data_IF_994976848125
#
_entry.id   IF_994976848125
#
_cell.length_a   1.000
_cell.length_b   1.000
_cell.length_c   1.000
_cell.angle_alpha   90.00
_cell.angle_beta   90.00
_cell.angle_gamma   90.00
#
_symmetry.space_group_name_H-M   'P 1'
#
loop_
_entity.id
_entity.type
_entity.pdbx_description
1 polymer ?
#
# COMPACT_ATOMS: atom_id res chain seq x y z
N UNK A 1 -14.21 -14.73 -26.62
CA UNK A 1 -13.20 -13.54 -26.14
C UNK A 1 -13.87 -12.58 -25.20
N UNK A 2 -13.86 -12.79 -23.79
CA UNK A 2 -14.12 -12.29 -22.82
C UNK A 2 -13.77 -10.72 -22.55
N UNK A 3 -14.48 -9.46 -23.09
CA UNK A 3 -14.22 -8.38 -23.65
C UNK A 3 -14.18 -7.75 -22.08
N UNK A 4 -13.03 -7.25 -21.32
CA UNK A 4 -12.52 -6.44 -20.21
C UNK A 4 -13.72 -5.28 -20.45
N UNK A 5 -14.19 -4.99 -19.36
CA UNK A 5 -15.16 -3.52 -19.01
C UNK A 5 -14.56 -2.57 -19.27
N UNK A 6 -14.40 -1.39 -19.76
CA UNK A 6 -13.65 -0.24 -20.34
C UNK A 6 -14.06 1.22 -19.39
N UNK A 7 -13.93 1.37 -18.18
CA UNK A 7 -13.96 2.50 -17.45
C UNK A 7 -14.07 3.82 -17.91
N UNK A 8 -13.52 3.99 -19.04
CA UNK A 8 -14.31 5.39 -20.19
C UNK A 8 -15.70 5.33 -20.92
N UNK A 9 -16.06 4.34 -20.91
CA UNK A 9 -17.29 3.94 -21.62
C UNK A 9 -18.26 4.41 -20.61
N UNK A 10 -19.59 5.45 -21.50
CA UNK A 10 -20.65 5.56 -20.54
C UNK A 10 -21.20 4.82 -19.67
N UNK A 11 -21.74 4.85 -18.42
CA UNK A 11 -22.51 4.26 -17.22
C UNK A 11 -23.49 2.93 -18.24
N UNK A 12 -24.10 2.97 -18.63
CA UNK A 12 -24.87 2.20 -19.54
C UNK A 12 -23.67 0.51 -20.31
N UNK A 13 -22.76 1.13 -21.14
CA UNK A 13 -21.92 0.30 -21.63
C UNK A 13 -21.03 -0.53 -21.00
N UNK A 14 -20.83 0.12 -19.92
CA UNK A 14 -19.73 -0.15 -18.57
C UNK A 14 -20.21 -1.27 -17.92
N UNK A 15 -21.43 -0.84 -17.38
CA UNK A 15 -22.48 -2.33 -16.49
C UNK A 15 -23.01 -3.19 -17.34
N UNK A 16 -23.18 -3.26 -18.68
CA UNK A 16 -23.13 -4.60 -19.68
C UNK A 16 -21.97 -5.33 -19.43
N UNK A 17 -21.12 -4.86 -20.00
CA UNK A 17 -19.58 -5.34 -19.74
C UNK A 17 -19.37 -6.08 -18.69
N UNK A 18 -19.54 -5.28 -17.56
CA UNK A 18 -19.23 -5.86 -15.86
C UNK A 18 -19.96 -7.05 -15.80
N UNK A 19 -21.60 -7.03 -15.78
CA UNK A 19 -22.35 -7.73 -15.63
C UNK A 19 -22.60 -9.25 -16.32
N UNK A 20 -21.44 -8.78 -18.05
CA UNK A 20 -21.37 -10.56 -18.64
C UNK A 20 -20.01 -10.96 -18.52
N UNK A 21 -19.16 -10.21 -17.71
CA UNK A 21 -18.29 -11.04 -17.06
C UNK A 21 -18.71 -11.33 -15.34
N UNK A 22 -19.36 -10.79 -14.84
CA UNK A 22 -19.76 -11.11 -13.02
C UNK A 22 -20.63 -12.30 -13.69
N UNK A 23 -21.74 -12.14 -14.18
CA UNK A 23 -22.11 -13.64 -14.30
C UNK A 23 -21.27 -14.93 -14.73
N UNK A 24 -20.69 -14.47 -15.51
CA UNK A 24 -19.18 -15.74 -16.19
C UNK A 24 -18.93 -16.44 -15.03
N UNK A 25 -18.52 -15.64 -13.54
CA UNK A 25 -18.27 -16.54 -12.36
C UNK A 25 -18.89 -17.39 -11.58
N UNK A 26 -18.52 -17.83 -10.39
CA UNK A 26 -19.11 -18.91 -9.48
C UNK A 26 -19.44 -18.28 -8.58
N UNK A 27 -20.28 -18.58 -7.71
CA UNK A 27 -20.96 -17.70 -6.32
C UNK A 27 -19.91 -17.52 -5.51
N UNK A 28 -18.54 -17.56 -5.38
CA UNK A 28 -17.33 -17.61 -4.71
C UNK A 28 -16.60 -16.46 -5.70
N UNK A 29 -16.46 -16.45 -6.38
CA UNK A 29 -15.82 -15.83 -7.29
C UNK A 29 -16.76 -13.71 -7.73
N UNK A 30 -18.33 -14.41 -7.23
CA UNK A 30 -19.11 -13.13 -7.09
C UNK A 30 -18.75 -12.57 -5.93
N UNK A 31 -18.68 -13.43 -4.83
CA UNK A 31 -18.52 -12.38 -3.48
C UNK A 31 -17.39 -11.96 -3.16
N UNK A 32 -16.35 -12.99 -3.74
CA UNK A 32 -14.91 -11.91 -3.88
C UNK A 32 -14.70 -11.00 -4.57
N UNK A 33 -15.42 -10.93 -5.94
CA UNK A 33 -15.48 -9.70 -6.30
C UNK A 33 -15.86 -8.26 -5.44
N UNK A 34 -17.05 -8.70 -4.75
CA UNK A 34 -17.66 -7.58 -3.76
C UNK A 34 -16.80 -7.24 -2.90
N UNK A 35 -16.10 -8.41 -1.81
CA UNK A 35 -15.57 -8.15 -0.99
C UNK A 35 -14.04 -7.23 -1.57
N UNK A 36 -13.31 -7.98 -2.36
CA UNK A 36 -12.33 -7.12 -3.16
C UNK A 36 -12.30 -5.90 -3.70
N UNK A 37 -13.58 -5.13 -4.28
CA UNK A 37 -14.00 -4.06 -4.52
C UNK A 37 -13.86 -3.39 -3.05
N UNK A 38 -14.85 -3.57 -2.36
CA UNK A 38 -14.82 -2.91 -0.97
C UNK A 38 -13.51 -2.53 -0.50
N UNK A 39 -12.58 -3.73 -0.16
CA UNK A 39 -11.35 -3.43 0.02
C UNK A 39 -10.41 -2.05 -0.73
N UNK A 40 -10.29 -2.18 -1.57
CA UNK A 40 -9.97 -1.53 -2.65
C UNK A 40 -10.40 -0.11 -2.51
N UNK A 41 -11.87 0.16 -2.27
CA UNK A 41 -12.47 1.52 -2.06
C UNK A 41 -12.26 1.96 -0.67
N UNK A 42 -12.04 0.96 0.38
CA UNK A 42 -10.90 1.45 1.93
C UNK A 42 -9.87 2.28 1.76
N UNK A 43 -8.72 1.32 1.30
CA UNK A 43 -7.62 1.80 0.82
C UNK A 43 -7.51 3.35 -0.09
N UNK A 44 -8.27 3.65 -0.74
CA UNK A 44 -8.31 4.70 -1.83
C UNK A 44 -8.97 5.90 -0.64
N UNK A 45 -10.16 5.65 -0.07
CA UNK A 45 -11.04 5.98 0.64
C UNK A 45 -9.78 7.28 1.67
N UNK A 46 -8.57 6.65 2.12
CA UNK A 46 -7.69 7.09 3.21
C UNK A 46 -7.38 8.30 2.86
N UNK A 47 -6.53 8.47 1.14
CA UNK A 47 -5.86 9.56 0.51
C UNK A 47 -6.98 10.92 0.29
N UNK A 48 -8.23 10.44 0.15
CA UNK A 48 -9.19 11.52 0.42
C UNK A 48 -9.30 12.73 1.29
N UNK A 49 -9.40 13.58 0.40
CA UNK A 49 -9.30 14.88 0.82
C UNK A 49 -7.61 15.51 0.99
N UNK A 50 -7.03 14.59 0.66
CA UNK A 50 -5.31 15.34 0.90
C UNK A 50 -4.95 15.98 -0.64
N UNK A 51 -4.38 16.36 -1.29
CA UNK A 51 -3.91 17.33 -2.39
C UNK A 51 -3.57 15.73 -3.44
N UNK A 52 -4.33 16.55 -4.51
CA UNK A 52 -4.43 16.01 -5.96
C UNK A 52 -3.08 16.51 -6.71
N UNK A 53 -2.79 15.69 -7.64
CA UNK A 53 -3.12 14.52 -8.41
C UNK A 53 -3.41 13.60 -7.42
N UNK A 54 -3.75 12.60 -7.39
CA UNK A 54 -3.58 11.26 -7.20
C UNK A 54 -3.57 9.92 -7.50
N UNK A 55 -2.12 9.76 -7.10
CA UNK A 55 -1.12 8.69 -7.92
C UNK A 55 -1.48 7.30 -7.20
N UNK A 56 -2.18 6.50 -8.38
CA UNK A 56 -2.40 5.32 -8.00
C UNK A 56 -1.44 4.32 -8.20
N UNK A 57 -0.69 3.61 -6.98
CA UNK A 57 0.11 2.77 -6.96
C UNK A 57 -0.20 1.41 -6.85
N UNK A 58 -0.30 0.38 -7.97
CA UNK A 58 -0.86 -0.97 -7.62
C UNK A 58 0.73 -1.93 -7.54
N UNK A 59 0.04 -2.87 -6.53
CA UNK A 59 1.14 -3.75 -5.95
C UNK A 59 1.18 -5.45 -6.74
N UNK A 60 1.62 -5.85 -7.27
CA UNK A 60 2.38 -7.22 -7.16
C UNK A 60 1.04 -7.81 -7.45
N UNK A 61 0.46 -7.75 -6.65
CA UNK A 61 -1.01 -8.75 -6.65
C UNK A 61 -2.23 -8.17 -7.82
N UNK A 62 -2.38 -6.51 -7.78
CA UNK A 62 -2.83 -6.09 -9.14
C UNK A 62 -2.88 -6.30 -10.00
N UNK A 63 -1.30 -6.01 -10.52
CA UNK A 63 -0.39 -6.01 -11.87
C UNK A 63 -0.38 -7.63 -12.02
N UNK A 64 -0.34 -8.69 -11.21
CA UNK A 64 -0.48 -10.23 -11.50
C UNK A 64 -2.39 -10.48 -12.54
N UNK A 65 -3.55 -9.93 -11.45
CA UNK A 65 -4.50 -10.15 -11.21
C UNK A 65 -4.75 -9.76 -13.07
N UNK A 66 -4.42 -8.36 -13.39
CA UNK A 66 -4.82 -7.79 -14.59
C UNK A 66 -4.14 -8.68 -15.92
N UNK A 67 -3.14 -9.08 -16.09
CA UNK A 67 -1.44 -9.97 -16.61
C UNK A 67 -2.73 -11.27 -16.69
N UNK A 68 -3.22 -11.68 -15.68
CA UNK A 68 -3.64 -13.08 -15.62
C UNK A 68 -5.35 -13.40 -15.86
N UNK A 69 -5.93 -12.00 -16.42
CA UNK A 69 -7.23 -11.82 -16.37
C UNK A 69 -7.76 -12.84 -17.65
N UNK A 70 -7.13 -13.28 -18.53
CA UNK A 70 -7.63 -14.15 -19.93
C UNK A 70 -7.29 -15.17 -19.55
N UNK A 71 -6.45 -16.02 -18.54
CA UNK A 71 -6.13 -17.22 -18.54
C UNK A 71 -7.18 -18.05 -17.99
N UNK A 72 -7.29 -19.22 -18.91
CA UNK A 72 -8.74 -20.26 -18.31
C UNK A 72 -8.11 -21.22 -16.72
N UNK A 73 -9.47 -20.83 -16.17
CA UNK A 73 -9.12 -21.37 -14.96
C UNK A 73 -8.67 -20.54 -13.81
N UNK A 74 -8.36 -19.49 -14.16
CA UNK A 74 -7.68 -18.09 -12.99
C UNK A 74 -9.42 -17.02 -12.90
N UNK A 75 -10.10 -17.98 -12.02
CA UNK A 75 -11.25 -17.22 -11.56
C UNK A 75 -10.95 -16.29 -10.53
N UNK A 76 -9.96 -16.61 -9.53
CA UNK A 76 -9.76 -15.11 -8.34
C UNK A 76 -9.39 -13.98 -9.21
N UNK A 77 -8.14 -14.17 -9.98
CA UNK A 77 -7.48 -13.01 -11.18
C UNK A 77 -8.68 -12.09 -12.10
N UNK A 78 -9.51 -13.15 -12.47
CA UNK A 78 -10.90 -12.21 -13.00
C UNK A 78 -11.98 -11.84 -12.04
N UNK A 79 -11.88 -12.36 -10.69
CA UNK A 79 -12.54 -11.19 -9.97
C UNK A 79 -12.41 -9.84 -9.22
N UNK A 80 -10.67 -10.19 -9.15
CA UNK A 80 -9.71 -9.24 -8.83
C UNK A 80 -9.76 -7.73 -9.88
N UNK A 81 -9.13 -8.22 -11.30
CA UNK A 81 -9.21 -7.44 -12.07
C UNK A 81 -10.40 -6.88 -11.90
N UNK A 82 -12.00 -7.29 -12.11
CA UNK A 82 -13.07 -6.81 -12.12
C UNK A 82 -13.46 -5.97 -11.31
N UNK A 83 -13.09 -5.74 -9.52
CA UNK A 83 -13.04 -5.39 -8.58
C UNK A 83 -12.21 -3.83 -8.58
N UNK A 84 -10.64 -4.29 -9.47
CA UNK A 84 -10.11 -3.08 -9.40
C UNK A 84 -10.42 -1.97 -10.75
N UNK A 85 -11.19 -2.67 -11.96
CA UNK A 85 -11.60 -2.23 -12.78
C UNK A 85 -12.76 -0.94 -12.56
N UNK A 86 -13.98 -1.66 -11.62
CA UNK A 86 -15.00 -1.04 -10.98
C UNK A 86 -14.25 0.05 -9.97
N UNK A 87 -13.57 -0.21 -8.83
CA UNK A 87 -13.18 1.12 -8.98
C UNK A 87 -12.65 1.74 -9.19
N UNK A 88 -12.00 1.73 -10.42
CA UNK A 88 -11.31 2.84 -11.57
C UNK A 88 -12.57 3.57 -12.06
N UNK A 89 -13.27 2.52 -12.63
CA UNK A 89 -14.79 3.20 -13.14
C UNK A 89 -15.58 4.46 -12.18
N UNK A 90 -15.67 4.12 -11.10
CA UNK A 90 -16.25 5.06 -10.00
C UNK A 90 -15.79 6.33 -10.17
N UNK A 91 -14.21 5.71 -9.40
CA UNK A 91 -13.16 7.26 -9.22
C UNK A 91 -13.63 7.94 -10.41
N UNK A 92 -13.39 7.69 -11.91
CA UNK A 92 -13.75 8.85 -13.15
C UNK A 92 -14.88 9.22 -13.28
N UNK A 93 -16.43 8.28 -13.08
CA UNK A 93 -17.51 7.88 -13.30
C UNK A 93 -18.54 9.16 -12.38
N UNK A 94 -17.91 9.16 -10.75
CA UNK A 94 -18.90 9.44 -9.62
C UNK A 94 -17.75 10.80 -8.94
N UNK A 95 -16.60 11.05 -9.81
CA UNK A 95 -15.66 11.88 -9.02
C UNK A 95 -15.28 12.67 -9.73
N UNK A 96 -14.66 13.75 -9.62
CA UNK A 96 -14.01 14.97 -10.33
C UNK A 96 -12.21 14.91 -10.10
N UNK A 97 -11.84 13.57 -9.39
CA UNK A 97 -10.18 13.72 -9.23
C UNK A 97 -9.36 13.68 -10.39
N UNK A 98 -8.24 14.03 -10.39
CA UNK A 98 -6.86 14.27 -10.89
C UNK A 98 -6.59 12.95 -10.76
N UNK A 99 -6.58 11.30 -11.57
CA UNK A 99 -6.01 10.25 -11.05
C UNK A 99 -5.34 9.88 -11.99
N UNK A 100 -4.09 9.48 -11.78
CA UNK A 100 -3.11 9.03 -12.77
C UNK A 100 -2.58 7.70 -11.86
N UNK A 101 -1.92 6.91 -13.41
CA UNK A 101 -1.62 5.50 -12.55
C UNK A 101 0.32 5.92 -12.63
N UNK A 102 0.69 5.78 -11.28
CA UNK A 102 2.29 5.78 -10.99
C UNK A 102 2.51 3.98 -11.54
N UNK A 103 3.79 4.35 -12.42
CA UNK A 103 4.33 3.25 -12.17
C UNK A 103 5.83 3.24 -11.46
N UNK A 104 6.52 2.97 -10.21
CA UNK A 104 8.02 3.05 -9.39
C UNK A 104 8.71 1.76 -10.11
N UNK A 105 10.00 2.46 -9.88
CA UNK A 105 11.08 2.02 -10.07
C UNK A 105 11.34 -0.32 -9.67
N UNK A 106 10.46 -0.07 -8.35
CA UNK A 106 10.13 -1.32 -7.97
C UNK A 106 9.05 -2.29 -8.89
N UNK A 107 7.95 -1.47 -9.07
CA UNK A 107 7.00 -2.14 -9.66
C UNK A 107 7.82 -2.97 -11.23
N UNK A 108 8.47 -2.03 -11.75
CA UNK A 108 9.18 -2.19 -12.87
C UNK A 108 10.31 -3.90 -12.66
N UNK A 109 10.95 -3.57 -11.84
CA UNK A 109 11.80 -4.24 -11.41
C UNK A 109 10.96 -5.91 -10.83
N UNK A 110 9.48 -5.98 -10.07
CA UNK A 110 9.28 -7.24 -10.10
C UNK A 110 8.03 -7.70 -11.23
N UNK A 111 8.03 -6.45 -12.58
CA UNK A 111 7.01 -6.54 -13.83
C UNK A 111 8.21 -7.53 -14.59
N UNK A 112 9.29 -7.01 -14.38
CA UNK A 112 10.53 -8.00 -15.31
C UNK A 112 11.07 -9.47 -14.42
N UNK A 113 10.65 -9.45 -13.69
CA UNK A 113 10.86 -10.93 -12.65
C UNK A 113 12.30 -10.70 -12.05
N UNK A 114 12.40 -9.79 -11.53
CA UNK A 114 13.34 -9.27 -10.34
C UNK A 114 14.92 -9.23 -11.71
N UNK A 115 14.95 -9.12 -12.39
CA UNK A 115 15.91 -9.09 -13.27
C UNK A 115 16.79 -7.96 -13.39
N UNK A 116 18.06 -7.46 -13.53
CA UNK A 116 18.22 -6.24 -14.25
C UNK A 116 17.92 -5.79 -15.46
N UNK A 117 18.04 -4.18 -15.79
CA UNK A 117 17.76 -4.15 -17.21
C UNK A 117 19.12 -3.69 -18.24
N UNK A 118 19.43 -4.97 -19.03
CA UNK A 118 20.45 -4.52 -19.74
C UNK A 118 20.66 -3.53 -20.86
N UNK A 119 19.47 -2.99 -21.52
CA UNK A 119 20.00 -2.07 -22.36
C UNK A 119 18.40 -1.15 -22.89
N UNK A 120 18.74 -0.13 -23.11
CA UNK A 120 17.66 0.39 -23.40
C UNK A 120 16.60 0.33 -23.95
N UNK A 121 16.52 -0.99 -25.53
CA UNK A 121 15.82 -1.39 -25.82
C UNK A 121 14.62 -2.26 -24.82
N UNK A 122 15.75 -3.25 -24.39
CA UNK A 122 14.60 -3.80 -23.55
C UNK A 122 14.03 -2.69 -22.34
N UNK A 123 14.67 -2.01 -22.03
CA UNK A 123 13.54 -1.07 -21.12
C UNK A 123 12.57 -0.67 -21.94
N UNK A 124 12.37 0.01 -22.97
CA UNK A 124 11.45 0.84 -23.64
C UNK A 124 10.63 -0.55 -23.90
N UNK A 125 11.39 -1.62 -24.40
CA UNK A 125 9.69 -2.60 -24.46
C UNK A 125 9.30 -2.86 -23.29
N UNK A 126 10.05 -3.27 -22.57
CA UNK A 126 9.04 -3.92 -21.02
C UNK A 126 8.08 -2.48 -20.41
N UNK A 127 8.38 -1.36 -20.57
CA UNK A 127 7.92 -0.46 -20.31
C UNK A 127 6.45 -0.17 -20.95
N UNK A 128 6.72 -0.41 -22.19
CA UNK A 128 5.57 -0.63 -23.25
C UNK A 128 4.47 -1.75 -23.37
N UNK A 129 5.44 -2.82 -22.58
CA UNK A 129 4.13 -4.20 -22.28
C UNK A 129 3.76 -3.93 -21.46
N UNK A 130 4.05 -3.31 -20.10
CA UNK A 130 3.96 -2.83 -18.88
C UNK A 130 2.10 -1.90 -19.23
N UNK A 131 2.47 -0.91 -20.33
CA UNK A 131 1.26 0.34 -20.08
C UNK A 131 0.34 -0.65 -21.16
N UNK A 132 0.30 -1.62 -22.23
CA UNK A 132 -0.20 -2.07 -22.68
C UNK A 132 -1.62 -2.80 -22.04
N UNK A 133 -0.69 -3.55 -21.02
CA UNK A 133 -1.42 -4.30 -19.77
C UNK A 133 -2.56 -3.82 -19.39
N UNK A 134 -1.86 -2.00 -19.06
CA UNK A 134 -2.74 -1.29 -18.12
C UNK A 134 -3.61 -0.24 -18.71
N UNK A 135 -3.56 -0.16 -20.33
CA UNK A 135 -4.32 0.50 -20.61
C UNK A 135 -5.68 0.90 -20.89
N UNK A 136 -6.57 -0.38 -20.31
CA UNK A 136 -7.94 -1.07 -20.34
C UNK A 136 -8.12 -0.01 -19.00
N UNK A 137 -7.42 0.69 -18.62
CA UNK A 137 -7.64 1.69 -16.87
C UNK A 137 -7.80 2.58 -17.41
N UNK A 138 -7.26 3.08 -18.83
CA UNK A 138 -7.29 4.89 -19.47
C UNK A 138 -7.14 5.97 -17.97
N UNK A 139 -6.02 5.54 -17.50
CA UNK A 139 -5.58 6.51 -16.78
C UNK A 139 -3.95 7.24 -17.25
N UNK A 140 -3.89 8.10 -17.04
CA UNK A 140 -2.53 9.02 -17.54
C UNK A 140 -1.15 8.17 -16.74
N UNK A 141 -0.46 8.00 -17.11
CA UNK A 141 0.60 7.23 -16.33
C UNK A 141 1.46 7.98 -16.19
N UNK A 142 2.28 8.14 -14.83
CA UNK A 142 3.28 8.15 -14.32
C UNK A 142 4.27 8.04 -14.23
N UNK A 143 5.44 8.04 -14.31
CA UNK A 143 6.96 6.96 -14.34
C UNK A 143 7.58 8.20 -12.76
N UNK A 144 7.76 6.99 -12.12
CA UNK A 144 8.35 7.77 -11.08
C UNK A 144 9.71 7.57 -10.99
N UNK A 145 10.50 8.13 -11.60
CA UNK A 145 11.89 8.06 -11.45
C UNK A 145 12.34 6.64 -12.48
N UNK A 146 11.35 6.73 -13.42
CA UNK A 146 11.49 5.92 -15.01
C UNK A 146 12.03 6.41 -15.89
N UNK A 147 12.27 7.95 -16.32
CA UNK A 147 11.94 8.73 -17.35
C UNK A 147 13.49 8.61 -18.53
N UNK A 148 14.18 7.83 -17.94
CA UNK A 148 15.54 7.46 -18.91
C UNK A 148 15.62 6.07 -18.32
N UNK A 149 16.48 5.12 -19.52
CA UNK A 149 17.25 4.09 -19.15
C UNK A 149 17.90 3.83 -18.09
N UNK A 150 18.91 5.59 -18.28
CA UNK A 150 19.81 5.31 -17.22
C UNK A 150 19.40 5.75 -15.48
N UNK A 151 18.42 6.20 -15.66
CA UNK A 151 17.75 6.42 -14.39
C UNK A 151 16.49 5.10 -13.83
N UNK A 152 16.39 4.93 -14.49
CA UNK A 152 16.02 2.94 -14.28
C UNK A 152 16.68 1.95 -13.88
N UNK A 153 17.75 2.02 -14.85
CA UNK A 153 19.19 1.07 -14.24
C UNK A 153 19.51 1.43 -12.92
N UNK A 154 20.03 2.70 -13.04
CA UNK A 154 20.25 2.84 -11.62
C UNK A 154 19.36 2.65 -10.37
N UNK A 155 17.91 2.98 -10.24
CA UNK A 155 17.26 2.64 -9.24
C UNK A 155 17.04 1.21 -9.09
N UNK A 156 17.35 0.69 -10.43
CA UNK A 156 17.00 -1.15 -10.23
C UNK A 156 18.05 -1.51 -9.73
N UNK A 157 19.52 -1.06 -9.61
CA UNK A 157 20.77 -2.30 -9.47
C UNK A 157 20.80 -1.14 -8.05
N UNK A 158 19.76 -0.06 -7.41
CA UNK A 158 20.05 0.13 -5.85
C UNK A 158 19.21 -0.92 -5.02
N UNK A 159 18.02 -0.54 -5.76
CA UNK A 159 16.86 -1.91 -5.59
C UNK A 159 17.67 -3.46 -5.06
N UNK A 160 18.32 -4.16 -6.35
CA UNK A 160 18.82 -5.22 -5.69
C UNK A 160 19.98 -5.04 -5.02
N UNK A 161 20.99 -4.01 -4.49
CA UNK A 161 21.74 -4.01 -3.38
C UNK A 161 20.82 -4.09 -2.16
N UNK A 162 20.41 -2.46 -1.97
CA UNK A 162 19.37 -2.97 -0.80
C UNK A 162 18.74 -4.11 -0.37
N UNK A 163 18.54 -4.92 -1.59
CA UNK A 163 17.51 -6.60 -0.95
C UNK A 163 18.81 -7.20 -0.36
N UNK A 164 19.77 -7.45 -0.69
CA UNK A 164 21.00 -8.25 -0.57
C UNK A 164 21.34 -8.05 0.90
N UNK A 165 21.03 -6.75 1.09
CA UNK A 165 21.53 -5.86 2.54
C UNK A 165 20.99 -6.15 3.24
N UNK A 166 19.43 -5.86 3.01
CA UNK A 166 18.34 -6.22 3.82
C UNK A 166 18.06 -7.86 4.06
N UNK A 167 18.41 -8.53 3.20
CA UNK A 167 18.03 -10.36 3.31
C UNK A 167 19.49 -10.66 4.52
N UNK A 168 20.54 -10.20 4.30
CA UNK A 168 21.44 -10.38 4.95
C UNK A 168 21.66 -10.18 6.55
N UNK A 169 21.21 -8.93 6.83
CA UNK A 169 20.58 -8.76 7.98
C UNK A 169 19.46 -9.39 8.85
N UNK A 170 18.48 -9.90 7.90
CA UNK A 170 17.32 -10.65 8.10
C UNK A 170 18.04 -12.17 9.05
N UNK A 171 18.91 -12.68 8.02
CA UNK A 171 19.56 -13.82 8.13
C UNK A 171 20.35 -13.57 9.64
N UNK A 172 20.89 -12.51 9.87
CA UNK A 172 21.73 -12.53 11.37
C UNK A 172 20.64 -12.24 12.44
N UNK A 173 19.29 -11.62 12.53
CA UNK A 173 18.60 -11.43 12.99
C UNK A 173 17.52 -12.65 13.20
N UNK A 174 17.52 -13.46 12.25
CA UNK A 174 17.19 -14.85 12.11
C UNK A 174 17.65 -15.74 13.31
N UNK A 175 19.07 -15.66 13.19
CA UNK A 175 19.96 -16.52 13.98
C UNK A 175 20.51 -16.42 15.17
N UNK A 176 20.00 -14.70 15.70
CA UNK A 176 20.55 -14.19 16.85
C UNK A 176 19.73 -15.45 17.97
N UNK A 177 19.90 -15.51 18.97
CA UNK A 177 18.73 -16.01 20.49
C UNK A 177 18.22 -14.44 20.99
N UNK A 178 16.90 -14.84 20.78
CA UNK A 178 16.10 -13.85 21.01
C UNK A 178 15.54 -13.86 23.06
N UNK A 179 15.72 -14.92 23.33
CA UNK A 179 15.11 -14.86 24.78
C UNK A 179 15.39 -13.83 25.46
N UNK A 180 15.08 -12.83 25.41
CA UNK A 180 15.16 -10.90 26.02
C UNK A 180 14.69 -11.49 27.64
N UNK A 181 14.89 -10.52 28.35
CA UNK A 181 14.36 -10.71 30.27
C UNK A 181 13.55 -9.16 29.62
N UNK A 182 11.85 -9.67 29.62
CA UNK A 182 10.97 -8.50 30.25
C UNK A 182 10.58 -8.93 30.82
N UNK A 183 10.92 -9.56 32.47
CA UNK A 183 10.42 -9.42 33.74
C UNK A 183 10.83 -8.86 34.56
N UNK A 184 10.14 -8.10 35.61
CA UNK A 184 10.96 -6.99 36.15
C UNK A 184 9.51 -7.08 37.60
N UNK A 185 10.50 -7.62 39.05
CA UNK A 185 9.35 -7.35 40.09
C UNK A 185 8.01 -8.02 39.66
N UNK A 186 7.98 -9.67 39.11
CA UNK A 186 6.30 -10.18 39.05
C UNK A 186 5.97 -9.17 37.41
N UNK A 187 6.35 -8.67 37.44
CA UNK A 187 5.52 -7.80 35.75
C UNK A 187 6.62 -7.87 34.66
N UNK A 188 5.26 -8.25 33.82
CA UNK A 188 5.81 -8.20 32.53
C UNK A 188 5.76 -6.98 31.96
N UNK A 189 7.32 -6.25 31.50
CA UNK A 189 7.61 -5.26 31.05
C UNK A 189 8.17 -5.38 29.26
N UNK A 190 7.71 -4.79 28.66
CA UNK A 190 8.44 -4.25 27.19
C UNK A 190 8.90 -3.19 27.46
N UNK A 191 9.83 -2.01 27.35
CA UNK A 191 10.48 -1.37 27.16
C UNK A 191 10.03 -0.59 25.63
N UNK A 192 9.40 0.17 25.04
CA UNK A 192 9.57 0.99 24.16
C UNK A 192 10.57 0.83 23.06
N UNK A 193 11.56 0.91 23.81
CA UNK A 193 13.23 1.36 23.46
C UNK A 193 13.88 -0.09 22.98
N UNK A 194 13.72 -1.02 23.90
CA UNK A 194 14.65 -1.82 23.90
C UNK A 194 15.32 -2.90 22.49
N UNK A 195 14.10 -3.06 21.48
CA UNK A 195 14.39 -3.14 20.35
C UNK A 195 15.33 -2.21 19.07
N UNK A 196 14.73 -1.02 19.62
CA UNK A 196 15.62 0.12 19.13
C UNK A 196 17.13 0.11 18.77
N UNK A 197 17.49 0.19 19.61
CA UNK A 197 19.32 -0.54 19.98
C UNK A 197 19.75 -1.64 18.92
N UNK A 198 18.68 -2.90 18.72
CA UNK A 198 19.28 -4.34 18.15
C UNK A 198 18.64 -4.03 17.09
N UNK A 199 18.05 -3.09 16.16
CA UNK A 199 18.41 -2.79 14.98
C UNK A 199 19.61 -2.72 14.50
N UNK A 200 19.93 -3.26 13.32
CA UNK A 200 21.36 -3.30 12.80
C UNK A 200 21.11 -2.11 11.75
N UNK A 201 22.35 -1.39 12.16
CA UNK A 201 22.54 -0.31 11.01
C UNK A 201 23.09 -0.11 9.94
N UNK A 202 22.38 -0.45 8.03
CA UNK A 202 22.36 -0.79 7.25
C UNK A 202 22.62 0.88 6.60
N UNK A 203 23.02 0.64 5.19
CA UNK A 203 23.05 1.87 4.56
C UNK A 203 22.73 1.22 3.21
N UNK A 204 21.21 2.00 3.33
CA UNK A 204 20.22 1.75 1.84
C UNK A 204 20.59 2.84 0.84
N UNK A 205 20.51 2.35 -0.25
CA UNK A 205 20.17 3.51 -1.71
C UNK A 205 18.76 4.00 -2.38
N UNK A 206 17.91 3.08 -2.25
CA UNK A 206 16.78 2.97 -2.67
C UNK A 206 15.97 2.96 -1.35
N UNK A 207 15.75 1.93 -0.59
CA UNK A 207 14.97 1.96 0.08
C UNK A 207 15.09 2.95 1.96
N UNK A 208 13.89 3.15 2.25
CA UNK A 208 14.39 4.46 2.99
C UNK A 208 14.61 3.30 4.62
N UNK A 209 15.34 3.86 5.45
CA UNK A 209 16.21 3.78 6.43
C UNK A 209 15.05 3.69 6.89
N UNK A 210 14.03 4.60 7.42
CA UNK A 210 13.09 4.40 8.51
C UNK A 210 12.15 3.17 8.43
N UNK A 211 11.00 3.16 7.54
CA UNK A 211 10.86 1.77 6.91
C UNK A 211 11.46 0.77 7.43
N UNK A 212 12.32 0.70 6.57
CA UNK A 212 13.20 -0.53 6.95
C UNK A 212 13.65 -1.00 8.06
N UNK A 213 14.06 0.00 9.37
CA UNK A 213 13.94 -0.31 10.42
C UNK A 213 12.77 -0.57 11.41
N UNK A 214 11.58 0.08 10.58
CA UNK A 214 10.39 -0.54 11.05
C UNK A 214 10.25 -2.03 11.09
N UNK A 215 10.25 -1.97 9.88
CA UNK A 215 10.59 -3.97 9.93
C UNK A 215 11.76 -4.70 10.44
N UNK A 216 12.12 -4.38 10.19
CA UNK A 216 13.67 -5.02 11.12
C UNK A 216 13.29 -4.96 12.78
N UNK A 217 13.05 -3.87 13.38
CA UNK A 217 11.90 -3.61 14.80
C UNK A 217 10.79 -4.87 14.79
N UNK A 218 9.63 -4.48 14.35
CA UNK A 218 8.86 -5.40 13.81
C UNK A 218 9.20 -6.82 14.03
N UNK A 219 10.24 -7.33 13.09
CA UNK A 219 11.06 -8.73 13.00
C UNK A 219 11.14 -9.31 14.61
N UNK A 220 12.32 -8.30 14.68
CA UNK A 220 13.14 -8.29 16.44
C UNK A 220 12.20 -8.72 17.53
N UNK A 221 11.17 -7.55 17.38
CA UNK A 221 9.96 -8.02 18.61
C UNK A 221 9.46 -9.11 18.29
N UNK A 222 8.88 -9.38 17.48
CA UNK A 222 8.39 -10.76 17.21
C UNK A 222 8.66 -11.99 17.82
N UNK A 223 10.03 -12.00 17.55
CA UNK A 223 10.94 -13.13 17.73
C UNK A 223 11.07 -13.01 19.31
N UNK A 224 11.61 -11.85 19.44
CA UNK A 224 11.59 -11.84 21.23
C UNK A 224 10.79 -11.76 22.14
N UNK A 225 8.98 -11.92 21.77
CA UNK A 225 8.00 -11.84 22.33
C UNK A 225 7.90 -13.77 22.05
N UNK A 226 7.62 -14.13 20.92
CA UNK A 226 7.44 -15.41 20.47
C UNK A 226 8.50 -16.37 20.52
N UNK A 227 9.52 -16.39 20.91
CA UNK A 227 11.16 -17.28 21.10
C UNK A 227 10.93 -16.98 22.67
N UNK A 228 10.49 -16.29 23.75
CA UNK A 228 10.44 -15.90 24.78
C UNK A 228 10.29 -17.17 25.63
N UNK A 229 11.03 -17.53 26.64
CA UNK A 229 10.92 -18.66 27.57
C UNK A 229 10.16 -18.65 27.89
N UNK A 230 9.18 -17.33 29.02
CA UNK A 230 8.21 -17.75 29.85
C UNK A 230 6.95 -17.13 29.14
N UNK A 231 6.10 -18.09 29.37
CA UNK A 231 4.56 -18.09 28.95
C UNK A 231 4.34 -16.63 29.29
N UNK A 232 3.98 -15.87 30.45
CA UNK A 232 3.14 -15.00 30.52
C UNK A 232 3.57 -13.97 29.34
N UNK A 233 5.14 -13.71 29.21
CA UNK A 233 5.48 -13.06 27.99
C UNK A 233 4.73 -13.28 27.03
N UNK A 234 4.66 -14.66 26.41
CA UNK A 234 4.07 -15.16 25.38
C UNK A 234 2.63 -14.41 25.19
N UNK A 235 1.92 -14.42 26.50
CA UNK A 235 0.34 -14.14 26.02
C UNK A 235 0.00 -13.14 26.45
N UNK A 236 1.22 -12.22 26.90
CA UNK A 236 0.37 -10.65 27.42
C UNK A 236 1.24 -9.50 26.73
N UNK A 237 1.97 -10.33 25.63
CA UNK A 237 2.97 -9.31 24.86
C UNK A 237 2.45 -9.25 23.42
N UNK A 238 1.66 -10.63 22.96
CA UNK A 238 1.02 -10.54 22.04
C UNK A 238 0.73 -9.72 21.49
N UNK A 239 0.99 -9.32 20.20
CA UNK A 239 0.90 -7.69 19.49
C UNK A 239 0.05 -8.40 18.33
N UNK A 240 -0.28 -8.43 17.91
CA UNK A 240 -0.94 -9.05 16.15
C UNK A 240 -0.69 -7.64 15.07
N UNK A 241 -0.57 -6.35 15.43
CA UNK A 241 -0.25 -5.53 14.85
C UNK A 241 1.50 -6.06 14.58
N UNK A 242 1.93 -5.80 15.62
CA UNK A 242 3.72 -6.23 15.06
C UNK A 242 4.12 -7.61 14.57
N UNK A 243 3.14 -8.31 14.88
CA UNK A 243 3.15 -10.04 13.74
C UNK A 243 2.71 -9.76 12.46
N UNK A 244 1.50 -8.61 12.41
CA UNK A 244 1.43 -8.76 10.65
C UNK A 244 2.02 -7.58 10.17
N UNK A 245 3.16 -6.41 10.63
CA UNK A 245 4.75 -6.05 10.15
C UNK A 245 5.79 -6.73 10.11
N UNK A 246 5.86 -7.43 10.77
CA UNK A 246 6.90 -8.98 10.98
C UNK A 246 6.14 -9.57 10.11
N UNK A 247 5.50 -10.02 9.27
CA UNK A 247 4.69 -10.87 8.25
C UNK A 247 5.11 -10.77 6.74
N UNK A 248 5.11 -9.46 6.55
CA UNK A 248 5.76 -8.69 5.54
C UNK A 248 6.66 -8.84 4.92
N UNK A 249 7.79 -8.99 5.64
CA UNK A 249 9.29 -9.20 5.36
C UNK A 249 9.86 -10.74 5.90
N UNK A 250 9.84 -11.44 4.98
CA UNK A 250 10.52 -12.98 5.35
C UNK A 250 11.77 -13.00 4.26
N UNK A 251 12.42 -13.92 4.81
CA UNK A 251 13.20 -14.64 4.09
C UNK A 251 13.08 -16.49 3.85
N UNK A 252 12.18 -16.23 2.10
CA UNK A 252 11.94 -17.77 1.62
C UNK A 252 12.59 -18.36 0.42
N UNK A 253 13.64 -19.43 0.97
CA UNK A 253 14.41 -20.02 -0.10
C UNK A 253 15.56 -19.24 -0.65
N UNK A 254 16.13 -18.34 0.62
CA UNK A 254 17.14 -18.04 0.42
C UNK A 254 17.12 -16.23 -0.29
N UNK A 255 15.79 -15.58 -0.15
CA UNK A 255 15.06 -14.66 -1.29
C UNK A 255 14.54 -13.77 0.11
N UNK A 256 14.61 -12.85 -0.41
CA UNK A 256 13.54 -11.53 0.56
C UNK A 256 12.37 -11.86 -0.19
N UNK A 257 11.38 -12.20 0.37
CA UNK A 257 9.88 -11.56 0.16
C UNK A 257 9.66 -10.47 1.03
N UNK A 258 9.03 -9.91 0.42
CA UNK A 258 8.19 -8.36 1.13
C UNK A 258 8.96 -6.97 0.58
N UNK A 259 9.96 -7.24 -0.25
CA UNK A 259 10.38 -6.15 -0.70
C UNK A 259 9.32 -5.11 -1.33
N UNK A 260 8.60 -5.57 -2.57
CA UNK A 260 7.69 -5.14 -3.43
C UNK A 260 6.28 -4.57 -1.84
N UNK A 261 6.18 -4.93 -0.97
CA UNK A 261 5.39 -4.72 0.24
C UNK A 261 5.97 -3.66 1.12
N UNK A 262 7.17 -3.57 1.28
CA UNK A 262 7.93 -2.48 1.85
C UNK A 262 8.31 -1.05 1.17
N UNK A 263 8.83 -1.44 -0.14
CA UNK A 263 7.91 -0.46 -1.13
C UNK A 263 7.15 0.61 -1.05
N UNK A 264 6.07 -0.39 -1.54
CA UNK A 264 4.39 0.22 -1.41
C UNK A 264 4.54 1.16 -0.25
N UNK A 265 4.82 0.70 1.16
CA UNK A 265 4.88 0.98 2.24
C UNK A 265 5.17 2.40 2.37
N UNK A 266 7.04 2.63 1.67
CA UNK A 266 7.32 3.54 1.80
C UNK A 266 6.95 4.93 0.83
N UNK A 267 6.40 4.48 0.02
CA UNK A 267 5.46 5.48 -0.64
C UNK A 267 4.21 6.09 -0.53
N UNK A 268 3.47 5.09 -0.13
CA UNK A 268 2.08 5.76 0.28
C UNK A 268 1.39 5.04 1.63
N UNK A 269 2.46 5.78 2.47
CA UNK A 269 2.29 5.93 3.72
C UNK A 269 1.80 7.30 3.96
N UNK A 270 0.06 7.94 4.04
CA UNK A 270 -0.22 8.67 4.14
C UNK A 270 -0.74 9.38 5.16
N UNK A 271 -0.63 9.02 6.65
CA UNK A 271 -0.34 9.56 7.53
C UNK A 271 1.50 10.52 7.37
N UNK A 272 2.41 10.08 7.08
CA UNK A 272 3.52 10.58 6.48
C UNK A 272 3.44 12.27 5.42
N UNK A 273 2.35 11.50 4.74
CA UNK A 273 2.11 12.41 3.10
C UNK A 273 1.62 13.86 3.72
N UNK A 274 0.30 13.55 4.80
CA UNK A 274 -0.26 14.62 5.67
C UNK A 274 0.59 15.69 6.67
N UNK A 275 1.42 14.40 7.17
CA UNK A 275 2.49 15.36 7.91
C UNK A 275 3.67 16.60 7.59
N UNK A 276 4.13 15.82 6.20
CA UNK A 276 4.81 16.54 5.36
C UNK A 276 4.78 17.24 4.03
N UNK A 277 2.86 17.50 3.91
CA UNK A 277 2.56 18.86 3.57
C UNK A 277 2.74 18.09 2.07
N UNK A 278 2.64 16.76 1.89
CA UNK A 278 3.11 16.65 -0.22
C UNK A 278 2.38 17.10 -0.64
N UNK A 279 2.51 17.87 -1.88
CA UNK A 279 1.68 18.54 -3.30
C UNK A 279 0.94 17.17 -3.53
N UNK A 280 1.16 16.24 -3.52
CA UNK A 280 0.09 15.10 -3.75
C UNK A 280 0.02 14.29 -3.27
N UNK A 281 -0.92 13.02 -3.73
CA UNK A 281 -1.39 12.15 -2.99
C UNK A 281 -0.81 10.79 -3.65
N UNK A 282 0.02 9.46 -2.61
CA UNK A 282 0.74 8.50 -3.47
C UNK A 282 -0.72 6.96 -2.81
N UNK A 283 -1.48 6.68 -3.41
CA UNK A 283 -1.98 5.49 -2.50
C UNK A 283 -2.25 3.73 -3.39
N UNK A 284 -1.32 3.36 -2.48
CA UNK A 284 -1.38 2.04 -2.64
C UNK A 284 -2.61 1.24 -2.76
N UNK A 285 -2.54 0.30 -3.46
CA UNK A 285 -3.94 -0.44 -3.44
C UNK A 285 -3.46 -2.05 -4.34
N UNK A 286 -3.62 -3.05 -3.36
CA UNK A 286 -3.54 -4.07 -3.06
C UNK A 286 -4.28 -5.39 -2.70
N UNK A 287 -4.38 -6.73 -2.92
CA UNK A 287 -5.34 -7.38 -2.55
C UNK A 287 -4.34 -8.40 -1.40
N UNK A 288 -3.37 -7.73 -1.16
CA UNK A 288 -2.78 -8.61 0.16
C UNK A 288 -3.70 -7.90 1.11
N UNK A 289 -4.36 -8.84 2.14
CA UNK A 289 -4.72 -8.76 3.68
C UNK A 289 -3.67 -7.85 4.32
N UNK A 290 -2.76 -8.50 3.88
CA UNK A 290 -1.73 -8.06 5.55
C UNK A 290 -1.34 -6.86 5.26
N UNK A 291 -0.97 -6.82 3.96
CA UNK A 291 -0.51 -5.13 3.47
C UNK A 291 -1.54 -4.26 3.29
N UNK A 292 -3.33 -4.30 3.06
CA UNK A 292 -3.91 -3.86 2.80
C UNK A 292 -4.28 -2.78 4.36
N UNK A 293 -3.85 -4.24 5.35
CA UNK A 293 -3.78 -3.52 6.95
C UNK A 293 -2.80 -3.16 7.42
N UNK A 294 -1.17 -2.96 6.91
CA UNK A 294 -0.91 -1.97 7.26
C UNK A 294 -0.67 -0.55 6.84
N UNK A 295 -0.95 -0.61 5.39
CA UNK A 295 -1.19 0.85 4.94
C UNK A 295 -2.28 1.35 5.53
N UNK A 296 -3.47 0.67 5.93
CA UNK A 296 -4.47 0.96 6.69
C UNK A 296 -4.33 1.77 8.44
N UNK A 297 -3.23 0.67 8.79
CA UNK A 297 -2.61 1.62 10.02
C UNK A 297 -1.46 2.55 9.99
N UNK A 298 -0.81 2.81 8.55
CA UNK A 298 0.00 3.96 7.90
C UNK A 298 -0.67 5.07 7.36
N UNK A 299 -2.55 4.79 7.69
CA UNK A 299 -3.08 6.01 7.48
C UNK A 299 -3.32 7.17 8.47
N UNK A 300 -3.36 6.72 9.45
CA UNK A 300 -3.67 7.71 10.53
C UNK A 300 -2.71 9.09 10.78
N UNK A 301 -3.46 9.79 10.73
CA UNK A 301 -3.06 11.45 10.98
C UNK A 301 -2.87 11.56 12.23
N UNK A 302 -1.67 11.45 12.97
CA UNK A 302 -0.92 11.63 13.93
C UNK A 302 -0.64 13.30 14.41
N UNK A 303 -1.65 13.96 14.54
CA UNK A 303 -1.39 15.64 14.80
C UNK A 303 -0.67 15.39 16.12
N UNK A 304 0.49 16.34 16.43
CA UNK A 304 1.18 16.44 17.56
C UNK A 304 1.86 17.82 17.80
N UNK A 305 1.73 18.23 19.17
CA UNK A 305 1.67 19.86 19.28
C UNK A 305 3.05 20.41 19.48
N UNK A 306 3.97 19.40 19.32
CA UNK A 306 5.75 19.50 19.23
C UNK A 306 5.90 19.51 21.18
N UNK A 307 7.35 19.68 21.08
CA UNK A 307 7.86 19.85 22.37
C UNK A 307 7.87 20.94 22.92
N UNK A 308 6.79 21.53 24.05
CA UNK A 308 6.98 22.90 24.53
C UNK A 308 8.18 23.01 25.97
N UNK A 309 9.28 23.60 25.47
CA UNK A 309 9.88 24.23 26.18
C UNK A 309 9.40 25.33 27.55
N UNK A 310 8.81 24.66 28.36
CA UNK A 310 8.64 25.42 29.17
C UNK A 310 9.40 26.54 29.81
N UNK A 311 9.65 27.82 30.39
CA UNK A 311 10.80 28.73 30.78
C UNK A 311 11.49 29.23 30.05
N UNK A 312 10.88 29.63 28.52
CA UNK A 312 11.43 31.07 27.63
C UNK A 312 10.66 31.87 27.84
N UNK A 313 10.60 32.81 27.97
CA UNK A 313 10.08 34.13 27.82
C UNK A 313 9.35 34.52 26.36
N UNK A 314 9.23 33.42 25.53
CA UNK A 314 8.55 33.55 23.75
C UNK A 314 7.62 32.88 23.98
N UNK A 315 6.54 33.70 24.52
CA UNK A 315 4.70 33.69 24.06
C UNK A 315 4.58 33.53 22.66
N UNK A 316 4.99 34.62 21.83
CA UNK A 316 4.69 34.69 20.51
C UNK A 316 5.26 33.24 19.73
N UNK A 317 6.44 32.79 20.01
CA UNK A 317 6.83 31.39 19.49
C UNK A 317 5.68 30.55 20.16
N UNK A 318 5.05 30.30 21.40
CA UNK A 318 3.92 29.00 21.58
C UNK A 318 2.70 29.55 21.09
N UNK A 319 2.32 30.86 20.62
CA UNK A 319 1.13 31.03 20.00
C UNK A 319 1.59 30.59 18.37
N UNK A 320 2.16 30.47 18.07
CA UNK A 320 2.93 30.06 17.07
C UNK A 320 3.00 28.66 16.52
N UNK A 321 3.28 27.67 17.66
CA UNK A 321 3.05 26.56 17.47
C UNK A 321 1.79 26.38 17.95
N UNK A 322 1.15 26.55 19.06
CA UNK A 322 -0.76 26.35 18.78
C UNK A 322 -1.25 26.34 17.63
N UNK A 323 -0.84 27.24 16.94
CA UNK A 323 -2.06 28.23 15.81
C UNK A 323 -1.67 26.96 14.79
N UNK A 324 -0.29 26.21 14.64
CA UNK A 324 0.26 25.44 13.84
C UNK A 324 -0.73 24.32 13.60
N UNK A 325 -0.76 23.70 15.36
CA UNK A 325 -1.41 22.19 15.94
C UNK A 325 -2.50 23.10 15.79
N UNK A 326 -3.58 23.75 15.77
CA UNK A 326 -5.04 23.88 15.26
C UNK A 326 -5.32 24.03 13.93
N UNK A 327 -4.70 24.72 13.31
CA UNK A 327 -4.54 24.37 11.37
C UNK A 327 -4.91 23.05 11.05
N UNK A 328 -3.60 22.16 11.56
CA UNK A 328 -3.17 20.89 11.05
C UNK A 328 -5.02 20.30 11.98
N UNK A 329 -5.04 20.42 12.96
CA UNK A 329 -6.68 19.86 13.37
C UNK A 329 -7.79 19.81 12.55
N UNK A 330 -8.00 21.62 12.00
CA UNK A 330 -9.12 21.64 11.56
C UNK A 330 -8.44 21.11 9.93
N UNK A 331 -7.21 20.97 9.06
CA UNK A 331 -7.42 20.43 8.05
C UNK A 331 -7.73 19.13 7.66
N UNK A 332 -7.00 18.46 9.16
CA UNK A 332 -7.72 16.88 9.36
C UNK A 332 -9.72 16.49 9.32
N UNK A 333 -9.99 17.89 10.12
CA UNK A 333 -11.78 17.96 9.96
C UNK A 333 -12.01 17.87 8.26
N UNK A 334 -11.69 18.75 7.64
CA UNK A 334 -12.03 19.18 6.33
C UNK A 334 -11.84 17.76 5.25
N UNK A 335 -10.87 16.78 5.98
CA UNK A 335 -10.24 15.71 5.41
C UNK A 335 -11.39 14.66 5.85
N UNK A 336 -11.87 14.60 6.96
CA UNK A 336 -12.87 13.73 7.19
C UNK A 336 -14.27 14.00 6.17
N UNK A 337 -14.70 15.21 6.31
CA UNK A 337 -15.75 15.43 5.88
C UNK A 337 -15.71 15.42 4.26
N UNK A 338 -14.26 15.45 3.71
CA UNK A 338 -13.90 14.89 1.80
C UNK A 338 -14.18 13.36 1.80
N UNK A 339 -14.03 12.74 2.91
CA UNK A 339 -13.95 11.17 2.46
C UNK A 339 -15.38 11.07 3.42
N UNK A 340 -16.09 11.62 3.96
CA UNK A 340 -17.64 11.08 4.32
C UNK A 340 -18.27 11.26 2.80
N UNK A 341 -18.55 12.39 2.54
CA UNK A 341 -18.84 12.63 1.17
C UNK A 341 -18.65 11.61 -0.16
N UNK A 342 -17.36 11.03 -0.17
CA UNK A 342 -16.81 10.29 -0.97
C UNK A 342 -17.68 8.48 -0.65
N UNK A 343 -17.42 8.68 0.60
CA UNK A 343 -18.25 7.09 1.20
C UNK A 343 -19.73 7.61 0.47
N UNK A 344 -20.44 9.03 0.85
CA UNK A 344 -22.10 8.47 0.59
C UNK A 344 -21.92 8.71 -0.94
N UNK A 345 -20.96 9.10 -2.18
CA UNK A 345 -21.32 8.84 -2.95
C UNK A 345 -20.92 7.22 -3.72
N UNK A 346 -19.99 6.36 -3.22
CA UNK A 346 -19.91 4.81 -2.95
C UNK A 346 -21.10 4.66 -3.06
N UNK A 347 -21.31 4.33 -1.49
CA UNK A 347 -22.58 3.80 -0.95
C UNK A 347 -24.01 3.71 -1.46
N UNK A 348 -24.30 5.59 -1.93
CA UNK A 348 -25.42 5.77 -2.16
C UNK A 348 -25.85 5.69 -3.44
N UNK A 349 -24.66 5.70 -4.31
CA UNK A 349 -24.36 6.42 -6.25
C UNK A 349 -24.48 4.81 -6.43
N UNK A 350 -23.44 4.86 -6.46
CA UNK A 350 -22.08 3.78 -7.54
C UNK A 350 -22.70 2.61 -7.13
N UNK A 351 -22.75 1.74 -5.61
CA UNK A 351 -23.25 0.65 -5.06
C UNK A 351 -24.53 0.47 -6.06
N UNK A 352 -25.76 1.03 -5.25
CA UNK A 352 -27.07 1.35 -5.83
C UNK A 352 -26.88 0.64 -7.31
N UNK A 353 -26.15 1.78 -8.59
CA UNK A 353 -26.43 1.30 -9.93
C UNK A 353 -25.54 0.15 -10.06
N UNK A 354 -24.60 0.07 -9.53
CA UNK A 354 -24.07 -1.93 -9.77
C UNK A 354 -24.87 -2.68 -9.16
N UNK A 355 -25.50 -2.64 -8.39
CA UNK A 355 -26.87 -3.62 -7.71
C UNK A 355 -27.94 -3.92 -8.83
N UNK A 356 -28.42 -2.18 -9.29
CA UNK A 356 -29.10 -2.80 -10.42
C UNK A 356 -29.04 -3.29 -11.36
N UNK A 357 -27.53 -2.75 -11.85
CA UNK A 357 -27.13 -3.69 -13.09
C UNK A 357 -26.48 -4.86 -12.73
N UNK A 358 -25.97 -5.86 -12.23
CA UNK A 358 -25.77 -6.63 -11.79
C UNK A 358 -26.98 -7.97 -11.01
N UNK A 359 -28.43 -7.27 -10.85
CA UNK A 359 -29.30 -7.85 -10.60
C UNK A 359 -30.62 -8.10 -11.84
N UNK A 360 -30.84 -6.88 -12.96
CA UNK A 360 -31.11 -6.85 -14.03
C UNK A 360 -30.98 -8.34 -14.82
N UNK A 361 -32.46 -8.93 -15.50
CA UNK A 361 -32.58 -10.05 -15.92
C UNK A 361 -31.59 -9.68 -17.29
N UNK A 362 -30.93 -10.70 -18.00
CA UNK A 362 -30.77 -10.49 -18.96
C UNK A 362 -31.39 -10.36 -19.99
N UNK A 363 -31.92 -9.50 -20.90
CA UNK A 363 -32.57 -9.39 -21.72
C UNK A 363 -32.19 -9.74 -23.57
#
# INVERSE_FOLDING_TARGET
>A
MVVLPNPSKNNLNFFKELKTVFDSLSSEGQSKFIHDLLSLYELFRLGVGLPQPYYIIPDHSVLAAIRDFEIEGKEEERSRTLSFISLIFFLKAYTDYDLRLAISPLILYEWIERKELKDEASFKSELSRLHQHLEILDLTFYQMGLTTFKEAQRNINNIISDIEQITKTLDVIRNRDWDLKFIREDHVYFPPYITSPLVPKIKLQYFSQHYTNLFFRSVIESKAIGNNSDKRVRSELKNDGVNTMASLMKIKKGKLKGAGDLGLLQICDIGSLFLNDSKFTTIGLTFDRILSMVLFNHSEFLIESGVFQTGTKNEAKFHQVMKGFFDKVEYADKINEKQSLFSERFHMKFTVDLELALTAKSS
#
